data_IF_861115655529
#
_entry.id   IF_861115655529
#
_cell.length_a   1.000
_cell.length_b   1.000
_cell.length_c   1.000
_cell.angle_alpha   90.00
_cell.angle_beta   90.00
_cell.angle_gamma   90.00
#
_symmetry.space_group_name_H-M   'P 1'
#
loop_
_entity.id
_entity.type
_entity.pdbx_description
1 polymer ?
#
# COMPACT_ATOMS: atom_id res chain seq x y z
N UNK A 1 0.53 20.94 -37.29
CA UNK A 1 0.41 21.03 -35.61
C UNK A 1 1.72 20.88 -35.17
N UNK A 2 1.89 21.87 -33.94
CA UNK A 2 3.28 22.30 -33.54
C UNK A 2 3.10 21.31 -32.25
N UNK A 3 4.23 20.21 -31.73
CA UNK A 3 4.20 19.28 -30.54
C UNK A 3 5.58 20.09 -29.62
N UNK A 4 5.25 19.67 -28.20
CA UNK A 4 5.84 20.13 -27.60
C UNK A 4 7.19 19.05 -27.16
N UNK A 5 8.44 19.99 -26.57
CA UNK A 5 9.72 19.20 -27.22
C UNK A 5 9.89 18.60 -25.02
N UNK A 6 9.88 17.17 -25.27
CA UNK A 6 10.53 16.80 -24.21
C UNK A 6 12.09 16.53 -23.49
N UNK A 7 12.21 17.79 -22.90
CA UNK A 7 13.30 17.69 -21.98
C UNK A 7 13.55 17.31 -20.66
N UNK A 8 14.29 16.62 -20.54
CA UNK A 8 14.95 15.75 -19.65
C UNK A 8 16.16 16.57 -18.45
N UNK A 9 15.49 16.55 -17.07
CA UNK A 9 15.72 17.42 -16.15
C UNK A 9 16.94 16.77 -15.47
N UNK A 10 18.07 16.47 -14.97
CA UNK A 10 18.99 16.05 -13.87
C UNK A 10 18.41 16.15 -12.70
N UNK A 11 17.97 15.21 -11.78
CA UNK A 11 17.29 15.05 -10.69
C UNK A 11 17.96 15.96 -9.68
N UNK A 12 19.24 16.38 -10.07
CA UNK A 12 20.14 17.11 -8.84
C UNK A 12 19.60 18.75 -8.95
N UNK A 13 18.60 18.78 -10.27
CA UNK A 13 18.44 20.67 -10.18
C UNK A 13 16.99 20.39 -9.29
N UNK A 14 16.59 19.42 -8.85
CA UNK A 14 15.47 19.56 -7.94
C UNK A 14 15.80 18.95 -6.20
N UNK A 15 16.57 18.20 -6.44
CA UNK A 15 17.35 17.76 -4.87
C UNK A 15 18.93 17.53 -5.45
N UNK A 16 19.31 18.74 -4.43
CA UNK A 16 21.05 18.92 -4.64
C UNK A 16 21.55 17.36 -3.97
N UNK A 17 21.29 16.99 -3.36
CA UNK A 17 21.64 15.46 -2.34
C UNK A 17 20.84 14.56 -3.04
N UNK A 18 21.56 13.60 -2.80
CA UNK A 18 20.46 11.73 -2.59
C UNK A 18 19.93 11.84 -1.42
N UNK A 19 20.91 11.63 -0.30
CA UNK A 19 20.67 11.16 1.09
C UNK A 19 19.76 12.00 1.95
N UNK A 20 20.30 13.77 1.46
CA UNK A 20 19.75 14.84 2.50
C UNK A 20 18.27 15.40 1.75
N UNK A 21 18.16 15.13 0.55
CA UNK A 21 17.26 16.03 -0.09
C UNK A 21 15.75 14.93 -0.93
N UNK A 22 16.45 14.11 -1.67
CA UNK A 22 15.84 13.20 -2.84
C UNK A 22 15.01 11.41 -1.63
N UNK A 23 16.10 11.04 -0.68
CA UNK A 23 15.62 9.93 0.03
C UNK A 23 14.60 10.54 1.00
N UNK A 24 14.58 11.92 1.55
CA UNK A 24 13.61 12.19 2.45
C UNK A 24 12.46 12.54 1.72
N UNK A 25 12.53 13.59 0.84
CA UNK A 25 10.96 13.72 -0.30
C UNK A 25 10.56 12.66 -0.72
N UNK A 26 11.40 11.56 -0.85
CA UNK A 26 10.45 10.21 -1.69
C UNK A 26 10.29 9.13 -0.05
N UNK A 27 10.61 9.29 0.58
CA UNK A 27 9.77 8.59 2.01
C UNK A 27 8.42 9.27 2.21
N UNK A 28 8.57 10.69 2.67
CA UNK A 28 7.21 11.82 2.63
C UNK A 28 6.06 11.10 1.37
N UNK A 29 6.67 11.01 0.59
CA UNK A 29 6.00 10.80 -0.95
C UNK A 29 5.65 9.60 -1.58
N UNK A 30 5.93 8.32 -1.07
CA UNK A 30 6.05 7.13 -1.51
C UNK A 30 4.68 7.06 -1.81
N UNK A 31 3.42 7.28 -2.22
CA UNK A 31 2.59 7.11 -2.75
C UNK A 31 2.77 7.47 -4.35
N UNK A 32 3.96 8.36 -4.88
CA UNK A 32 4.46 8.43 -6.39
C UNK A 32 4.89 7.09 -7.00
N UNK A 33 5.20 5.95 -5.96
CA UNK A 33 5.43 4.50 -6.28
C UNK A 33 4.38 3.63 -6.50
N UNK A 34 2.94 3.78 -5.66
CA UNK A 34 1.94 2.65 -5.87
C UNK A 34 2.24 2.42 -7.24
N UNK A 35 1.19 3.29 -8.00
CA UNK A 35 0.42 2.96 -9.20
C UNK A 35 1.92 2.36 -10.30
N UNK A 36 3.20 2.76 -10.42
CA UNK A 36 4.28 1.73 -10.88
C UNK A 36 4.38 0.49 -10.65
N UNK A 37 4.66 0.17 -9.59
CA UNK A 37 4.59 -1.06 -8.78
C UNK A 37 2.66 -1.92 -8.26
N UNK A 38 2.18 -1.10 -8.54
CA UNK A 38 0.83 -2.04 -8.10
C UNK A 38 1.22 -2.57 -7.13
N UNK A 39 1.11 -1.26 -5.44
CA UNK A 39 1.16 -1.82 -4.14
C UNK A 39 0.56 -0.69 -3.73
N UNK A 40 0.38 -0.31 -2.25
CA UNK A 40 -0.38 0.76 -1.59
C UNK A 40 0.36 0.56 -0.85
N UNK A 41 1.71 1.50 -0.93
CA UNK A 41 2.90 1.90 0.38
C UNK A 41 2.76 2.78 1.20
N UNK A 42 3.23 2.29 2.29
CA UNK A 42 3.10 3.01 3.51
C UNK A 42 4.63 3.23 4.07
N UNK A 43 5.19 4.11 4.23
CA UNK A 43 6.50 4.28 5.32
C UNK A 43 6.44 3.84 6.72
N UNK A 44 7.17 2.64 6.55
CA UNK A 44 7.68 1.96 8.18
C UNK A 44 8.47 2.69 8.95
N UNK A 45 10.08 2.85 8.16
CA UNK A 45 10.93 3.64 8.67
C UNK A 45 11.98 4.27 7.99
N UNK A 46 13.17 4.83 7.87
CA UNK A 46 13.72 5.22 7.64
C UNK A 46 15.35 5.11 8.10
N UNK A 47 16.51 5.18 7.00
CA UNK A 47 17.68 4.82 7.81
C UNK A 47 17.50 3.71 8.75
N UNK A 48 17.30 2.30 8.31
CA UNK A 48 17.04 1.39 8.98
C UNK A 48 18.18 0.38 8.94
N UNK A 49 19.01 -0.11 10.07
CA UNK A 49 20.50 -0.96 10.76
C UNK A 49 20.19 -2.48 9.78
N UNK A 50 20.74 -2.41 8.98
CA UNK A 50 21.15 -3.63 8.65
C UNK A 50 22.69 -4.19 8.98
N UNK A 51 23.13 -4.21 10.14
CA UNK A 51 24.27 -4.84 10.54
C UNK A 51 25.05 -3.33 10.63
N UNK A 52 26.27 -3.17 10.21
CA UNK A 52 27.02 -2.09 9.63
C UNK A 52 26.77 -1.33 8.57
N UNK A 53 25.42 -1.54 8.26
CA UNK A 53 25.18 -1.08 7.24
C UNK A 53 23.99 -0.05 7.72
N UNK A 54 23.03 0.56 6.38
CA UNK A 54 21.76 1.23 6.64
C UNK A 54 21.09 1.20 5.39
N UNK A 55 19.54 0.55 5.21
CA UNK A 55 18.70 0.66 4.51
C UNK A 55 17.81 1.87 4.51
N UNK A 56 17.93 2.87 3.04
CA UNK A 56 17.60 3.75 2.99
C UNK A 56 15.99 4.00 3.69
N UNK A 57 14.93 3.38 2.81
CA UNK A 57 13.79 3.17 2.99
C UNK A 57 13.15 1.67 3.42
N UNK A 58 12.44 1.71 4.15
CA UNK A 58 11.21 0.36 4.90
C UNK A 58 9.79 0.95 4.47
N UNK A 59 9.24 0.04 3.38
CA UNK A 59 7.73 0.62 3.50
C UNK A 59 7.10 -0.74 3.71
N UNK A 60 5.93 -0.98 3.87
CA UNK A 60 4.95 -1.89 3.95
C UNK A 60 3.61 -1.52 2.96
N UNK A 61 3.78 -2.58 1.92
CA UNK A 61 2.69 -2.56 1.39
C UNK A 61 1.68 -2.87 2.04
N UNK A 62 0.36 -2.18 2.76
CA UNK A 62 -0.73 -2.53 3.56
C UNK A 62 -1.29 -3.56 2.91
N UNK A 63 -1.95 -4.07 1.66
CA UNK A 63 -2.69 -4.96 1.31
C UNK A 63 -2.29 -6.53 1.39
N UNK A 64 -1.00 -6.08 0.99
CA UNK A 64 -0.67 -7.97 1.72
C UNK A 64 0.31 -7.97 2.86
N UNK A 65 0.71 -6.67 3.85
CA UNK A 65 1.24 -6.83 4.74
C UNK A 65 2.71 -7.00 4.49
N UNK A 66 3.24 -6.63 2.99
CA UNK A 66 4.60 -6.97 2.74
C UNK A 66 5.76 -6.09 2.92
N UNK A 67 6.64 -6.33 3.68
CA UNK A 67 8.00 -5.80 3.93
C UNK A 67 8.83 -5.22 2.46
N UNK A 68 8.77 -4.12 2.02
CA UNK A 68 9.31 -3.65 1.01
C UNK A 68 10.59 -2.89 1.67
N UNK A 69 12.21 -2.91 0.78
CA UNK A 69 13.07 -2.23 1.51
C UNK A 69 13.01 -1.35 -0.45
N UNK A 70 13.49 -0.06 0.17
CA UNK A 70 13.62 1.03 -1.22
C UNK A 70 15.19 1.74 -1.08
N UNK A 71 15.75 1.38 -2.04
CA UNK A 71 17.26 1.81 -2.66
C UNK A 71 16.98 2.84 -3.64
N UNK A 72 17.31 4.11 -3.38
CA UNK A 72 17.96 4.91 -4.04
C UNK A 72 18.73 5.13 -4.64
N UNK A 73 19.47 5.64 -5.90
CA UNK A 73 20.74 6.05 -6.03
C UNK A 73 21.17 7.08 -7.23
N UNK A 74 21.38 8.04 -7.54
CA UNK A 74 21.67 8.89 -8.25
C UNK A 74 23.15 8.57 -9.10
N UNK A 75 22.52 8.74 -10.79
CA UNK A 75 23.40 8.36 -11.79
C UNK A 75 22.97 6.86 -12.07
N UNK A 76 23.93 5.97 -12.63
CA UNK A 76 23.73 4.81 -13.39
C UNK A 76 24.12 3.86 -11.60
N UNK A 77 23.37 2.28 -12.43
CA UNK A 77 23.70 1.55 -11.30
C UNK A 77 24.58 0.26 -11.17
N UNK A 78 25.30 0.58 -10.13
CA UNK A 78 26.75 -0.28 -9.62
C UNK A 78 26.63 -1.10 -8.87
N UNK A 79 27.66 -1.76 -8.88
CA UNK A 79 27.84 -3.30 -7.87
C UNK A 79 27.65 -3.21 -6.53
N UNK A 80 28.03 -1.90 -5.97
CA UNK A 80 28.22 -1.69 -5.05
C UNK A 80 26.53 -1.54 -4.05
N UNK A 81 25.57 -0.77 -4.69
CA UNK A 81 24.32 -0.96 -4.42
C UNK A 81 23.58 -1.99 -4.46
N UNK A 82 23.77 -2.88 -5.47
CA UNK A 82 23.37 -4.21 -5.99
C UNK A 82 23.65 -4.95 -4.45
N UNK A 83 25.01 -5.23 -4.22
CA UNK A 83 24.85 -5.96 -3.24
C UNK A 83 24.23 -5.49 -1.88
N UNK A 84 24.42 -3.82 -1.80
CA UNK A 84 23.37 -3.79 -0.80
C UNK A 84 21.83 -3.95 -0.21
N UNK A 85 21.39 -4.32 -1.54
CA UNK A 85 19.73 -3.87 -1.72
C UNK A 85 19.65 -5.74 -1.18
N UNK A 86 20.50 -6.97 -1.44
CA UNK A 86 20.63 -8.31 -1.57
C UNK A 86 20.76 -8.32 0.37
N UNK A 87 21.85 -7.61 0.78
CA UNK A 87 22.03 -7.66 2.17
C UNK A 87 20.78 -6.84 3.26
N UNK A 88 20.98 -5.79 2.54
CA UNK A 88 18.62 -5.34 2.98
C UNK A 88 18.26 -6.28 3.05
N UNK A 89 17.42 -6.70 1.85
CA UNK A 89 16.53 -7.59 1.79
C UNK A 89 16.44 -8.79 3.28
N UNK A 90 17.98 -9.39 3.04
CA UNK A 90 18.24 -10.64 3.89
C UNK A 90 17.85 -10.31 5.56
N UNK A 91 18.92 -9.30 5.74
CA UNK A 91 18.93 -8.40 7.35
C UNK A 91 17.79 -7.95 7.89
N UNK A 92 16.74 -7.41 6.50
CA UNK A 92 15.35 -6.82 7.27
C UNK A 92 14.42 -7.97 6.93
N UNK A 93 14.45 -8.90 6.16
CA UNK A 93 13.30 -10.13 6.24
C UNK A 93 12.35 -9.76 4.92
N UNK A 94 13.14 -8.70 3.76
CA UNK A 94 12.25 -8.11 3.10
C UNK A 94 11.59 -9.15 1.84
N UNK A 95 10.36 -8.91 1.87
CA UNK A 95 9.06 -9.88 0.71
C UNK A 95 10.03 -8.53 -0.67
N UNK A 96 9.87 -8.16 -1.22
CA UNK A 96 10.10 -7.17 -1.60
C UNK A 96 11.28 -5.92 -1.86
N UNK A 97 12.24 -5.29 -2.77
CA UNK A 97 13.51 -4.65 -2.58
C UNK A 97 12.80 -3.49 -4.04
N UNK A 98 13.21 -2.57 -4.17
CA UNK A 98 12.86 -1.22 -4.85
C UNK A 98 14.08 -0.70 -5.29
N UNK A 99 14.81 -1.06 -6.23
CA UNK A 99 16.05 0.28 -6.94
C UNK A 99 15.83 1.26 -7.61
N UNK A 100 16.15 2.62 -7.27
CA UNK A 100 15.79 3.24 -8.19
C UNK A 100 17.05 4.17 -8.59
N UNK A 101 17.15 4.32 -9.78
CA UNK A 101 18.36 5.07 -10.15
C UNK A 101 18.21 5.98 -11.71
N UNK A 102 18.93 7.07 -11.94
CA UNK A 102 19.14 7.20 -13.21
C UNK A 102 19.12 6.57 -14.31
N UNK A 103 19.52 5.43 -13.85
CA UNK A 103 19.93 4.54 -15.31
C UNK A 103 19.85 3.10 -14.65
N UNK A 104 19.55 2.26 -15.44
CA UNK A 104 19.59 0.65 -15.20
C UNK A 104 20.74 0.67 -15.94
N UNK A 105 21.75 -0.16 -15.87
CA UNK A 105 22.92 -0.54 -16.94
C UNK A 105 21.97 -2.29 -16.87
N UNK A 106 22.57 -2.65 -18.39
CA UNK A 106 22.14 -3.61 -18.67
C UNK A 106 22.33 -5.03 -18.06
N UNK A 107 23.52 -5.04 -17.28
CA UNK A 107 24.45 -6.40 -16.48
C UNK A 107 22.91 -6.10 -14.97
N UNK A 108 23.03 -4.94 -14.58
CA UNK A 108 22.50 -5.22 -13.27
C UNK A 108 20.72 -5.28 -13.45
N UNK A 109 20.31 -4.95 -15.22
CA UNK A 109 19.41 -5.87 -15.33
C UNK A 109 18.68 -7.05 -15.47
N UNK A 110 20.04 -7.73 -15.94
CA UNK A 110 20.36 -9.26 -16.12
C UNK A 110 20.56 -9.87 -14.86
N UNK A 111 21.43 -9.27 -13.94
CA UNK A 111 21.18 -9.65 -12.44
C UNK A 111 19.88 -9.80 -11.84
N UNK A 112 19.18 -8.77 -11.86
CA UNK A 112 18.06 -8.53 -11.02
C UNK A 112 17.03 -9.34 -11.74
N UNK A 113 16.62 -9.90 -12.93
CA UNK A 113 15.73 -10.76 -14.10
C UNK A 113 16.41 -12.06 -13.46
N UNK A 114 17.44 -12.51 -13.49
CA UNK A 114 17.87 -13.77 -12.72
C UNK A 114 17.55 -13.97 -11.18
N UNK A 115 17.81 -12.89 -10.59
CA UNK A 115 17.12 -13.19 -9.09
C UNK A 115 15.84 -13.04 -9.20
N UNK A 116 14.72 -12.66 -9.51
CA UNK A 116 13.27 -12.48 -9.55
C UNK A 116 12.81 -14.04 -10.41
N UNK A 117 14.03 -15.01 -11.62
CA UNK A 117 13.06 -16.47 -11.76
C UNK A 117 13.45 -17.14 -10.56
N UNK A 118 14.80 -16.94 -9.72
CA UNK A 118 14.78 -17.88 -8.75
C UNK A 118 14.97 -17.50 -7.09
N UNK A 119 14.37 -16.57 -7.06
CA UNK A 119 14.19 -16.16 -5.78
C UNK A 119 12.24 -15.93 -5.58
N UNK A 120 11.59 -16.23 -6.55
CA UNK A 120 10.18 -15.89 -6.92
C UNK A 120 9.10 -15.91 -5.64
N UNK A 121 9.39 -16.71 -4.53
CA UNK A 121 8.38 -17.11 -3.47
C UNK A 121 8.84 -16.23 -2.59
N UNK A 122 10.18 -16.05 -2.40
CA UNK A 122 11.30 -15.30 -1.25
C UNK A 122 10.90 -13.84 -1.36
N UNK A 123 11.48 -13.39 -2.27
CA UNK A 123 11.80 -11.92 -2.42
C UNK A 123 11.61 -11.32 -3.98
N UNK A 124 11.06 -10.58 -4.15
CA UNK A 124 10.49 -9.53 -5.75
C UNK A 124 11.42 -8.69 -5.79
N UNK A 125 12.50 -8.18 -7.07
CA UNK A 125 12.99 -7.39 -6.95
C UNK A 125 12.67 -6.85 -8.15
N UNK A 126 12.49 -4.99 -8.30
CA UNK A 126 12.18 -4.13 -9.05
C UNK A 126 13.22 -3.27 -9.15
N UNK A 127 13.77 -2.85 -10.41
CA UNK A 127 14.93 -1.83 -11.25
C UNK A 127 13.54 -0.65 -11.69
N UNK A 128 14.27 0.18 -10.90
CA UNK A 128 13.15 1.87 -11.61
C UNK A 128 13.87 2.81 -11.92
N UNK A 129 13.73 3.04 -12.86
CA UNK A 129 14.63 4.59 -13.66
C UNK A 129 13.74 5.69 -13.47
N UNK A 130 14.14 6.85 -12.27
CA UNK A 130 13.66 7.82 -12.13
C UNK A 130 13.84 8.92 -12.78
N UNK A 131 12.91 9.65 -13.31
CA UNK A 131 14.08 10.90 -14.23
C UNK A 131 13.12 12.07 -14.22
N UNK A 132 13.02 13.25 -14.32
CA UNK A 132 12.27 14.53 -14.24
C UNK A 132 12.26 14.89 -15.78
N UNK A 133 10.91 15.13 -16.24
CA UNK A 133 10.62 15.69 -17.90
C UNK A 133 9.78 16.58 -17.57
N UNK A 134 10.12 17.65 -18.38
CA UNK A 134 9.60 18.82 -18.86
C UNK A 134 8.89 18.99 -19.73
N UNK A 135 7.67 19.44 -20.62
CA UNK A 135 7.61 19.69 -22.04
C UNK A 135 7.64 21.22 -22.24
N UNK A 136 8.52 21.67 -23.22
CA UNK A 136 8.61 23.24 -23.15
C UNK A 136 9.10 24.08 -21.99
N UNK A 137 8.47 24.51 -21.30
CA UNK A 137 8.94 25.73 -20.45
C UNK A 137 7.87 24.95 -19.05
N UNK A 138 7.30 23.67 -18.91
CA UNK A 138 6.27 23.52 -17.97
C UNK A 138 7.11 23.24 -16.74
N UNK A 139 6.41 23.25 -15.28
CA UNK A 139 6.83 22.45 -14.12
C UNK A 139 7.96 21.54 -15.26
N UNK A 140 8.73 20.73 -14.39
CA UNK A 140 9.21 19.52 -14.09
C UNK A 140 8.31 18.24 -13.42
N UNK A 141 8.10 17.36 -14.47
CA UNK A 141 6.96 16.02 -13.78
C UNK A 141 8.12 14.65 -13.75
N UNK A 142 7.32 14.25 -12.02
CA UNK A 142 9.15 12.86 -11.83
C UNK A 142 8.00 11.71 -12.73
N UNK A 143 9.15 11.37 -13.49
CA UNK A 143 8.50 9.80 -14.11
C UNK A 143 9.72 9.07 -13.72
N UNK A 144 8.76 7.65 -13.67
CA UNK A 144 9.17 6.52 -12.87
C UNK A 144 9.13 5.62 -13.94
N UNK A 145 10.17 4.31 -14.63
CA UNK A 145 10.02 3.61 -15.79
C UNK A 145 10.16 2.32 -14.97
N UNK A 146 9.91 1.35 -15.06
CA UNK A 146 9.80 -0.08 -14.33
C UNK A 146 10.65 -0.48 -15.33
N UNK A 147 11.94 -0.91 -15.38
CA UNK A 147 13.44 -1.77 -16.40
C UNK A 147 12.81 -3.08 -15.83
N UNK A 148 12.93 -3.68 -14.75
CA UNK A 148 12.76 -4.69 -14.48
C UNK A 148 11.48 -4.71 -13.28
N UNK A 149 10.79 -5.94 -13.46
CA UNK A 149 10.01 -6.35 -11.97
C UNK A 149 9.76 -8.00 -12.47
N UNK A 150 9.58 -8.33 -11.05
CA UNK A 150 9.26 -10.05 -11.00
C UNK A 150 7.86 -10.32 -12.39
N UNK A 151 8.06 -11.29 -12.75
CA UNK A 151 7.58 -11.93 -14.01
C UNK A 151 6.11 -12.41 -13.10
N UNK A 152 4.85 -11.56 -13.36
CA UNK A 152 3.45 -11.91 -12.97
C UNK A 152 3.32 -13.26 -13.02
N UNK A 153 2.99 -14.30 -12.26
CA UNK A 153 3.12 -15.83 -12.27
C UNK A 153 1.59 -15.81 -12.67
N UNK A 154 1.19 -16.24 -13.88
CA UNK A 154 -0.26 -17.03 -13.90
C UNK A 154 -0.53 -17.59 -12.56
N UNK A 155 -1.39 -17.06 -11.69
CA UNK A 155 -2.39 -17.85 -10.26
C UNK A 155 -0.86 -18.90 -10.25
N UNK A 156 -0.22 -18.72 -9.54
CA UNK A 156 0.12 -20.35 -8.74
C UNK A 156 -0.85 -20.87 -7.90
N UNK A 157 -1.04 -22.15 -8.78
CA UNK A 157 -1.73 -23.34 -7.95
C UNK A 157 -0.91 -23.87 -7.14
N UNK A 158 -1.26 -23.18 -5.89
CA UNK A 158 -0.92 -23.68 -4.95
C UNK A 158 -1.30 -25.21 -4.82
N UNK A 159 -0.23 -26.33 -5.27
CA UNK A 159 -0.96 -28.07 -5.26
C UNK A 159 -0.92 -28.00 -3.47
N UNK A 160 -2.13 -27.42 -2.95
CA UNK A 160 -1.95 -28.32 -1.70
C UNK A 160 -3.35 -28.00 -1.11
N UNK A 161 -3.60 -29.53 -0.31
CA UNK A 161 -4.60 -30.36 0.06
C UNK A 161 -6.07 -30.03 -0.08
N UNK A 162 -7.54 -30.37 -0.40
CA UNK A 162 -8.50 -30.11 -0.82
C UNK A 162 -9.67 -29.45 0.19
N UNK A 163 -10.79 -28.51 0.35
CA UNK A 163 -11.18 -27.55 0.74
C UNK A 163 -10.60 -26.78 1.65
N UNK A 164 -9.49 -26.52 2.17
CA UNK A 164 -8.66 -25.23 2.31
C UNK A 164 -8.48 -23.84 1.00
N UNK A 165 -7.57 -25.34 0.37
CA UNK A 165 -7.40 -24.81 -1.03
C UNK A 165 -8.65 -23.57 -1.70
N UNK A 166 -10.00 -24.39 -1.78
CA UNK A 166 -11.12 -23.56 -2.13
C UNK A 166 -11.29 -22.77 -1.75
N UNK A 167 -11.57 -22.53 -0.65
CA UNK A 167 -12.16 -21.54 0.27
C UNK A 167 -11.23 -20.40 0.00
N UNK A 168 -10.06 -20.59 0.63
CA UNK A 168 -9.34 -19.68 -0.02
C UNK A 168 -8.84 -18.89 -1.71
N UNK A 169 -9.23 -19.78 -2.58
CA UNK A 169 -9.85 -19.46 -4.18
C UNK A 169 -11.15 -18.45 -4.13
N UNK A 170 -11.88 -18.83 -3.11
CA UNK A 170 -12.76 -17.91 -3.64
C UNK A 170 -13.12 -16.63 -2.73
N UNK A 171 -12.33 -16.99 -1.56
CA UNK A 171 -11.65 -15.21 -1.25
C UNK A 171 -10.84 -14.40 -2.34
N UNK A 172 -9.71 -15.44 -3.05
CA UNK A 172 -8.77 -15.08 -3.90
C UNK A 172 -9.60 -14.33 -5.00
N UNK A 173 -10.33 -15.40 -5.78
CA UNK A 173 -11.34 -14.51 -6.85
C UNK A 173 -12.22 -13.54 -6.46
N UNK A 174 -12.80 -13.74 -5.38
CA UNK A 174 -13.90 -12.36 -4.99
C UNK A 174 -13.41 -11.06 -4.46
N UNK A 175 -12.14 -10.79 -3.59
CA UNK A 175 -11.40 -9.86 -3.69
C UNK A 175 -10.58 -9.47 -5.13
N UNK A 176 -10.04 -10.31 -5.81
CA UNK A 176 -9.83 -9.28 -7.59
C UNK A 176 -11.32 -9.11 -7.99
N UNK A 177 -12.36 -9.00 -8.11
CA UNK A 177 -13.33 -8.60 -8.68
C UNK A 177 -13.53 -7.37 -7.83
N UNK A 178 -13.71 -7.25 -6.08
CA UNK A 178 -13.70 -6.03 -5.93
C UNK A 178 -12.58 -4.88 -5.96
N UNK A 179 -11.22 -5.62 -6.21
CA UNK A 179 -9.68 -4.70 -6.51
C UNK A 179 -10.28 -3.97 -7.99
N UNK A 180 -10.58 -4.77 -8.69
CA UNK A 180 -10.66 -4.36 -10.20
C UNK A 180 -11.61 -3.36 -10.06
N UNK A 181 -12.68 -3.51 -10.30
CA UNK A 181 -13.83 -2.49 -9.60
C UNK A 181 -12.69 -0.70 -9.28
N UNK A 182 -12.43 -1.21 -7.87
CA UNK A 182 -12.06 -0.26 -7.20
C UNK A 182 -10.96 0.45 -7.63
N UNK A 183 -10.14 -0.62 -8.19
CA UNK A 183 -9.27 0.01 -9.24
C UNK A 183 -9.51 0.88 -10.27
N UNK A 184 -9.90 0.43 -11.56
CA UNK A 184 -10.51 1.25 -12.87
C UNK A 184 -11.52 1.82 -12.42
N UNK A 185 -12.56 2.01 -12.08
CA UNK A 185 -13.27 2.90 -12.15
C UNK A 185 -13.44 3.78 -10.66
N UNK A 186 -12.53 3.52 -9.59
CA UNK A 186 -13.04 4.74 -8.40
C UNK A 186 -11.67 5.18 -8.02
N UNK A 187 -9.87 4.50 -8.64
CA UNK A 187 -8.90 4.66 -8.26
C UNK A 187 -8.65 4.98 -6.54
N UNK A 188 -9.28 4.11 -6.06
CA UNK A 188 -9.47 3.21 -4.89
C UNK A 188 -8.19 3.20 -4.43
N UNK A 189 -7.70 2.10 -5.11
CA UNK A 189 -6.27 0.87 -4.56
C UNK A 189 -5.17 1.13 -5.64
N UNK A 190 -3.82 0.62 -6.09
CA UNK A 190 -3.15 0.39 -6.49
C UNK A 190 -3.12 -1.62 -6.69
N UNK A 191 -3.92 -2.01 -5.55
CA UNK A 191 -3.28 -3.10 -5.75
C UNK A 191 -4.12 -3.82 -6.56
N UNK A 192 -3.19 -5.22 -7.24
CA UNK A 192 -3.46 -6.14 -8.26
C UNK A 192 -4.02 -7.06 -8.19
N UNK A 193 -3.76 -7.77 -7.11
CA UNK A 193 -3.36 -9.20 -6.23
C UNK A 193 -4.43 -9.34 -5.46
N UNK A 194 -5.91 -10.18 -5.61
CA UNK A 194 -6.63 -10.54 -4.64
C UNK A 194 -5.74 -11.61 -3.54
N UNK A 195 -5.98 -11.25 -2.50
CA UNK A 195 -5.55 -12.44 -1.59
C UNK A 195 -6.09 -13.36 -0.67
N UNK A 196 -5.86 -15.17 -0.78
CA UNK A 196 -6.37 -15.96 -0.37
C UNK A 196 -6.63 -15.93 0.97
N UNK A 197 -7.09 -14.92 1.41
CA UNK A 197 -7.44 -14.67 2.96
C UNK A 197 -9.12 -14.41 3.05
N UNK A 198 -9.68 -13.95 4.35
CA UNK A 198 -10.94 -13.72 4.92
C UNK A 198 -11.38 -11.86 4.72
N UNK A 199 -9.89 -11.13 4.88
CA UNK A 199 -9.97 -9.69 4.99
C UNK A 199 -9.09 -8.78 3.80
N UNK A 200 -8.76 -7.80 3.54
CA UNK A 200 -8.49 -6.79 2.86
C UNK A 200 -8.41 -5.55 3.48
N UNK A 201 -7.04 -4.81 3.23
CA UNK A 201 -6.96 -3.74 3.91
C UNK A 201 -6.41 -3.02 2.66
N UNK A 202 -6.61 -1.37 2.91
CA UNK A 202 -6.74 -0.28 1.74
C UNK A 202 -6.19 1.16 2.17
N UNK A 203 -5.20 1.55 1.72
CA UNK A 203 -4.94 2.76 2.27
C UNK A 203 -5.58 3.85 2.50
N UNK A 204 -5.18 4.87 2.87
CA UNK A 204 -6.25 5.77 3.70
C UNK A 204 -5.03 6.85 3.06
N UNK A 205 -5.73 8.20 3.80
CA UNK A 205 -4.76 9.69 3.37
C UNK A 205 -3.95 9.48 4.42
N UNK A 206 -4.55 8.75 5.63
CA UNK A 206 -3.50 8.80 6.80
C UNK A 206 -3.20 7.36 7.41
N UNK A 207 -2.34 6.42 6.48
CA UNK A 207 -2.51 5.47 6.47
C UNK A 207 -1.46 4.65 8.11
N UNK A 208 -1.01 5.58 8.49
CA UNK A 208 0.01 5.37 9.95
C UNK A 208 -0.84 5.63 10.84
N UNK A 209 -2.33 5.92 11.12
CA UNK A 209 -3.34 6.40 11.69
C UNK A 209 -4.37 5.37 11.81
N UNK A 210 -4.60 5.20 10.50
CA UNK A 210 -6.07 4.61 9.83
C UNK A 210 -6.16 3.40 8.65
N UNK A 211 -6.80 2.87 8.23
CA UNK A 211 -6.73 1.91 7.05
C UNK A 211 -8.37 2.03 6.55
N UNK A 212 -9.10 1.62 5.53
CA UNK A 212 -10.09 0.92 5.17
C UNK A 212 -9.72 -0.38 5.44
N UNK A 213 -10.76 -1.43 5.60
CA UNK A 213 -10.67 -3.03 5.57
C UNK A 213 -12.21 -2.94 5.47
N UNK A 214 -11.93 -4.54 4.80
CA UNK A 214 -13.45 -5.13 4.52
C UNK A 214 -12.87 -6.41 4.68
N UNK A 215 -14.11 -7.13 5.71
CA UNK A 215 -13.88 -8.54 6.04
C UNK A 215 -15.15 -9.50 5.95
N UNK A 216 -14.80 -10.90 5.31
CA UNK A 216 -15.91 -11.27 6.18
C UNK A 216 -15.73 -12.40 7.29
N UNK A 217 -16.42 -12.48 8.28
CA UNK A 217 -16.80 -12.69 9.57
C UNK A 217 -16.99 -14.03 9.57
N UNK A 218 -16.71 -15.03 10.50
CA UNK A 218 -17.10 -16.17 10.87
C UNK A 218 -18.27 -16.36 11.24
N UNK A 219 -19.43 -15.32 11.36
CA UNK A 219 -20.78 -15.34 11.50
C UNK A 219 -21.41 -14.95 10.52
N UNK A 220 -21.52 -15.07 9.62
CA UNK A 220 -21.87 -15.09 8.28
C UNK A 220 -22.12 -13.46 8.07
N UNK A 221 -20.74 -12.79 8.43
CA UNK A 221 -21.29 -11.50 7.97
C UNK A 221 -20.44 -10.27 7.16
N UNK A 222 -20.46 -9.78 6.41
CA UNK A 222 -19.79 -8.86 5.61
C UNK A 222 -19.47 -7.63 6.25
N UNK A 223 -18.41 -6.54 6.75
CA UNK A 223 -17.89 -5.51 7.18
C UNK A 223 -17.14 -4.88 6.10
N UNK A 224 -17.33 -3.36 6.28
CA UNK A 224 -16.26 -2.41 5.46
C UNK A 224 -16.05 -1.50 6.65
N UNK A 225 -15.24 -1.02 7.04
CA UNK A 225 -14.31 -0.34 8.41
C UNK A 225 -13.08 0.80 8.61
N UNK A 226 -13.56 1.64 9.43
CA UNK A 226 -12.28 2.04 9.48
C UNK A 226 -11.10 1.65 10.64
N UNK A 227 -9.97 1.13 10.19
CA UNK A 227 -9.47 0.57 11.31
C UNK A 227 -8.31 1.73 12.08
N UNK A 228 -8.59 1.26 13.26
CA UNK A 228 -7.65 2.62 13.39
C UNK A 228 -6.43 2.10 14.13
N UNK A 229 -5.17 1.66 13.76
CA UNK A 229 -3.77 1.37 14.36
C UNK A 229 -2.40 2.31 14.26
N UNK A 230 -2.17 2.86 15.52
CA UNK A 230 -0.99 4.40 15.34
C UNK A 230 0.11 3.34 15.78
N UNK A 231 -0.35 2.10 16.13
CA UNK A 231 0.96 1.12 17.06
C UNK A 231 1.03 1.77 18.40
N UNK A 232 0.05 2.43 18.67
CA UNK A 232 -0.06 3.33 20.52
C UNK A 232 -1.28 2.64 20.45
N UNK A 233 -1.86 2.06 21.65
CA UNK A 233 -3.28 1.69 21.97
C UNK A 233 -3.79 2.79 23.01
N UNK A 234 -2.91 3.58 23.61
CA UNK A 234 -3.71 5.04 24.52
C UNK A 234 -3.41 6.25 23.45
N UNK A 235 -3.02 5.93 22.24
CA UNK A 235 -3.29 7.31 21.25
C UNK A 235 -4.74 6.58 20.33
N UNK A 236 -4.87 5.51 20.02
CA UNK A 236 -5.57 4.55 19.49
C UNK A 236 -6.65 5.11 20.25
N UNK A 237 -6.86 4.61 21.23
CA UNK A 237 -8.46 4.94 22.23
C UNK A 237 -8.87 6.79 22.26
N UNK A 238 -7.44 7.54 22.36
CA UNK A 238 -7.90 9.03 22.52
C UNK A 238 -8.23 9.08 21.23
N UNK A 239 -7.69 9.06 20.06
CA UNK A 239 -8.38 9.06 18.55
C UNK A 239 -9.97 8.16 18.41
N UNK A 240 -10.15 7.52 19.26
CA UNK A 240 -11.67 6.70 19.13
C UNK A 240 -12.60 7.41 20.18
N UNK A 241 -11.90 7.89 21.11
CA UNK A 241 -12.98 8.37 22.28
C UNK A 241 -13.64 9.51 21.15
N UNK A 242 -12.89 10.79 20.84
CA UNK A 242 -12.93 11.97 20.00
C UNK A 242 -13.57 11.78 19.03
N UNK A 243 -13.61 10.92 18.38
CA UNK A 243 -14.50 10.31 17.14
C UNK A 243 -16.04 9.65 17.73
N UNK A 244 -15.80 9.45 18.60
CA UNK A 244 -17.26 8.63 19.60
C UNK A 244 -17.80 9.91 20.02
N UNK A 245 -17.30 10.90 20.32
CA UNK A 245 -18.25 12.52 20.42
C UNK A 245 -19.08 13.08 19.32
N UNK A 246 -18.24 12.67 18.23
CA UNK A 246 -19.03 13.27 17.32
C UNK A 246 -19.71 11.85 16.21
N UNK A 247 -19.96 11.40 17.13
CA UNK A 247 -20.91 9.55 16.45
C UNK A 247 -22.30 10.38 15.76
N UNK A 248 -23.13 11.28 16.08
CA UNK A 248 -24.25 11.11 15.76
C UNK A 248 -23.99 11.98 14.51
N UNK A 249 -23.12 13.08 14.47
CA UNK A 249 -22.86 13.68 13.35
C UNK A 249 -21.90 13.05 12.21
N UNK A 250 -21.43 12.28 12.50
CA UNK A 250 -20.56 10.90 11.68
C UNK A 250 -21.65 9.84 10.78
N UNK A 251 -22.27 8.99 11.73
CA UNK A 251 -23.72 8.86 11.19
C UNK A 251 -24.67 9.18 10.37
N UNK A 252 -24.60 10.61 10.72
CA UNK A 252 -25.66 11.79 10.29
C UNK A 252 -25.46 12.02 8.35
N UNK A 253 -23.62 12.10 8.69
CA UNK A 253 -23.24 12.01 7.06
C UNK A 253 -22.77 10.71 6.45
N UNK A 254 -22.91 10.10 7.09
CA UNK A 254 -22.36 8.48 6.58
C UNK A 254 -23.79 8.07 5.98
N UNK A 255 -25.02 7.92 6.65
CA UNK A 255 -26.35 7.76 6.12
C UNK A 255 -27.09 6.67 6.81
N UNK A 256 -26.34 6.05 7.90
CA UNK A 256 -26.72 4.84 8.75
C UNK A 256 -25.99 3.93 10.19
N UNK A 257 -26.58 4.06 10.76
CA UNK A 257 -26.00 3.71 11.77
C UNK A 257 -24.20 3.22 12.15
N UNK A 258 -23.42 3.20 12.64
CA UNK A 258 -22.48 2.76 12.41
C UNK A 258 -21.89 1.82 13.97
N UNK A 259 -21.11 0.98 13.65
CA UNK A 259 -20.23 0.28 15.21
C UNK A 259 -19.15 0.73 15.45
N UNK A 260 -19.24 1.02 16.21
CA UNK A 260 -18.20 1.77 17.27
C UNK A 260 -17.48 0.77 18.50
N UNK A 261 -16.87 0.06 17.78
CA UNK A 261 -15.48 -0.90 18.71
C UNK A 261 -14.45 -0.44 19.30
N UNK A 262 -14.28 -0.37 20.36
CA UNK A 262 -13.05 0.22 20.92
C UNK A 262 -12.12 -1.53 21.24
N UNK A 263 -12.06 -2.53 20.74
CA UNK A 263 -11.15 -3.77 20.80
C UNK A 263 -11.08 -3.77 21.93
N UNK A 264 -11.65 -3.69 23.26
CA UNK A 264 -10.51 -3.26 24.72
C UNK A 264 -9.44 -4.65 25.12
N UNK A 265 -9.53 -6.10 24.51
CA UNK A 265 -8.20 -7.47 24.35
C UNK A 265 -7.09 -6.81 23.03
N UNK A 266 -7.50 -5.75 22.12
CA UNK A 266 -6.55 -5.81 20.96
C UNK A 266 -5.78 -4.24 21.38
N UNK A 267 -4.93 -3.89 20.46
CA UNK A 267 -4.18 -2.55 20.72
C UNK A 267 -4.79 -1.34 19.80
N UNK A 268 -5.57 -1.77 18.50
CA UNK A 268 -6.73 -1.00 17.70
C UNK A 268 -8.03 -0.41 18.06
N UNK A 269 -8.27 0.26 17.60
CA UNK A 269 -9.71 0.50 17.23
C UNK A 269 -10.54 0.23 16.13
N UNK A 270 -11.99 -0.07 16.02
CA UNK A 270 -12.74 0.05 14.63
C UNK A 270 -13.68 0.98 14.47
N UNK A 271 -14.26 1.49 13.54
CA UNK A 271 -15.70 2.06 13.47
C UNK A 271 -16.32 0.76 12.34
N UNK A 272 -17.31 0.02 11.95
CA UNK A 272 -17.31 -0.51 10.77
C UNK A 272 -19.14 -0.76 10.94
N UNK A 273 -19.38 -0.53 9.63
CA UNK A 273 -20.67 -1.57 9.02
C UNK A 273 -20.94 -2.62 9.17
N UNK A 274 -21.75 -3.55 9.15
CA UNK A 274 -22.15 -4.88 8.85
C UNK A 274 -23.06 -4.79 8.02
N UNK A 275 -23.15 -5.71 7.36
CA UNK A 275 -24.60 -7.10 6.19
C UNK A 275 -24.26 -8.25 6.45
N UNK A 276 -25.44 -9.09 6.08
CA UNK A 276 -25.01 -10.53 6.67
C UNK A 276 -24.28 -10.81 5.01
N UNK A 277 -23.88 -11.97 4.72
CA UNK A 277 -22.85 -12.45 3.41
C UNK A 277 -21.90 -13.32 4.17
N UNK A 278 -21.81 -14.27 3.34
CA UNK A 278 -20.94 -15.31 3.52
C UNK A 278 -20.16 -15.03 2.04
N UNK A 279 -18.76 -15.83 2.20
CA UNK A 279 -18.23 -16.22 0.63
C UNK A 279 -18.48 -17.38 -0.14
N UNK A 280 -19.08 -18.37 0.69
CA UNK A 280 -19.83 -19.56 0.29
C UNK A 280 -21.61 -19.06 -0.32
N UNK A 281 -21.79 -17.92 -0.30
CA UNK A 281 -23.03 -17.72 -0.95
C UNK A 281 -23.21 -17.72 -2.71
N UNK A 282 -24.01 -17.31 -3.20
CA UNK A 282 -24.16 -18.02 -4.50
C UNK A 282 -23.89 -16.43 -5.62
N UNK A 283 -23.35 -16.60 -6.35
CA UNK A 283 -22.28 -15.35 -7.24
C UNK A 283 -23.00 -14.52 -7.30
N UNK A 284 -24.57 -14.33 -7.40
CA UNK A 284 -25.74 -12.68 -7.57
C UNK A 284 -25.71 -12.36 -6.14
N UNK A 285 -25.60 -13.14 -5.22
CA UNK A 285 -25.45 -12.42 -3.19
C UNK A 285 -23.86 -11.89 -3.36
N UNK A 286 -22.63 -12.75 -3.47
CA UNK A 286 -21.35 -12.08 -3.90
C UNK A 286 -20.98 -10.99 -4.63
N UNK A 287 -22.09 -10.59 -6.00
CA UNK A 287 -22.00 -9.21 -6.51
C UNK A 287 -22.86 -8.87 -5.98
N UNK A 288 -23.71 -8.58 -5.39
CA UNK A 288 -24.48 -7.93 -4.49
C UNK A 288 -23.28 -7.21 -3.30
N UNK A 289 -22.99 -7.92 -2.88
CA UNK A 289 -21.55 -8.04 -1.45
C UNK A 289 -20.84 -7.05 -2.44
N UNK A 290 -20.44 -7.28 -3.13
CA UNK A 290 -18.96 -6.42 -3.95
C UNK A 290 -19.20 -4.96 -3.77
N UNK A 291 -20.59 -4.60 -4.66
CA UNK A 291 -21.27 -3.59 -5.01
C UNK A 291 -21.52 -2.69 -3.42
N UNK A 292 -22.08 -3.65 -2.61
CA UNK A 292 -22.56 -2.99 -1.49
C UNK A 292 -20.75 -2.27 -0.48
N UNK A 293 -19.64 -3.15 -0.49
CA UNK A 293 -18.70 -3.15 -0.14
C UNK A 293 -17.75 -1.98 -0.72
N UNK A 294 -17.88 -2.09 -2.02
CA UNK A 294 -17.48 -0.70 -3.20
C UNK A 294 -17.81 0.85 -2.73
N UNK A 295 -19.72 0.49 -2.25
CA UNK A 295 -20.86 1.68 -2.23
C UNK A 295 -19.79 2.15 -0.87
N UNK A 296 -20.18 1.47 0.38
CA UNK A 296 -19.57 1.68 1.63
C UNK A 296 -17.94 1.86 1.82
N UNK A 297 -16.87 1.89 1.00
CA UNK A 297 -15.74 2.25 1.43
C UNK A 297 -15.71 3.33 0.45
N UNK A 298 -16.31 3.76 -0.27
CA UNK A 298 -16.19 4.92 -1.07
C UNK A 298 -16.83 6.35 0.11
N UNK A 299 -17.93 5.48 0.57
CA UNK A 299 -18.88 6.64 2.00
C UNK A 299 -17.67 7.10 2.90
N UNK A 300 -17.12 6.02 3.64
CA UNK A 300 -16.10 5.83 4.53
C UNK A 300 -14.63 6.76 3.86
N UNK A 301 -14.35 6.63 2.74
CA UNK A 301 -13.49 7.91 2.36
C UNK A 301 -13.97 8.93 2.03
N UNK A 302 -15.17 9.19 1.55
CA UNK A 302 -15.70 10.53 1.81
C UNK A 302 -15.68 10.99 3.40
N UNK A 303 -16.05 10.70 4.07
CA UNK A 303 -17.10 11.10 5.67
C UNK A 303 -15.58 11.49 6.38
N UNK A 304 -14.83 10.10 6.90
CA UNK A 304 -14.17 9.61 7.65
C UNK A 304 -12.80 10.93 7.94
N UNK A 305 -12.11 11.26 6.47
CA UNK A 305 -10.57 11.68 6.64
C UNK A 305 -10.98 13.00 7.77
N UNK A 306 -11.72 13.80 7.50
CA UNK A 306 -12.40 15.74 8.81
C UNK A 306 -12.12 15.17 9.87
N UNK A 307 -12.72 13.65 10.29
CA UNK A 307 -13.17 13.59 11.33
C UNK A 307 -12.02 13.34 12.14
N UNK A 308 -11.44 12.14 11.43
CA UNK A 308 -9.85 11.54 11.61
C UNK A 308 -8.78 12.66 11.85
N UNK A 309 -8.70 13.55 11.12
CA UNK A 309 -7.86 14.50 11.40
C UNK A 309 -8.07 15.45 12.30
N UNK A 310 -9.37 15.73 12.65
CA UNK A 310 -9.34 16.82 13.77
C UNK A 310 -9.19 16.30 14.93
N UNK A 311 -9.82 14.74 14.98
CA UNK A 311 -9.25 13.81 16.04
C UNK A 311 -7.91 13.60 16.80
N UNK A 312 -6.70 13.22 15.43
CA UNK A 312 -5.60 13.48 15.28
C UNK A 312 -5.10 14.69 16.12
N UNK A 313 -5.43 15.46 15.79
CA UNK A 313 -4.91 17.00 16.24
C UNK A 313 -5.24 17.36 18.05
N UNK A 314 -6.34 16.59 18.18
CA UNK A 314 -7.07 17.18 19.93
C UNK A 314 -6.49 16.07 20.79
N UNK A 315 -5.71 14.66 19.79
CA UNK A 315 -5.29 13.62 21.09
C UNK A 315 -3.59 14.00 20.93
N UNK A 316 -2.99 14.93 20.31
CA UNK A 316 -1.91 15.09 20.93
C UNK A 316 -1.60 15.82 22.41
N UNK A 317 -0.63 15.31 23.18
CA UNK A 317 -0.47 15.96 23.64
C UNK A 317 -0.03 17.59 23.90
N UNK A 318 -0.42 18.33 24.67
CA UNK A 318 -0.10 19.89 24.07
C UNK A 318 1.58 19.65 24.97
N UNK A 319 2.67 19.87 24.14
CA UNK A 319 4.11 20.46 24.63
C UNK A 319 4.21 21.44 25.89
#
# INVERSE_FOLDING_TARGET
MEFGKIINVPLRNVWSGEATDFTPWLADNLKVLDSPLGMDLVLHSREVSAGDFSADIVALDISTNRRIVIENQFGATDHRHLGQIITYASALNANAVVWLAERVRAEHKAAIDFLNVNLKESLQLFAIEASLIKIDDSRPALNFLIVCAPTESPIAEAVDSGEVSDLKRRYQTFFQGLLDELREKHAFTNARLGQPQNWYSFSSENSRVYKYSVNFTNDSRVKAEIYIDTQDKAQNEAIFDVLLQQKEEIERQFGERLHWERLDTRRACRIAVYRDGSIDAETGELLSITHWLVAKLLKLREVFPKFISAAVRSSKPKM
#
